data_IF_346576816227
#
_entry.id   IF_346576816227
#
_cell.length_a   1.000
_cell.length_b   1.000
_cell.length_c   1.000
_cell.angle_alpha   90.00
_cell.angle_beta   90.00
_cell.angle_gamma   90.00
#
_symmetry.space_group_name_H-M   'P 1'
#
loop_
_entity.id
_entity.type
_entity.pdbx_description
1 polymer ?
#
# COMPACT_ATOMS: atom_id res chain seq x y z
N UNK A 1 16.25 15.77 1.51
CA UNK A 1 14.79 15.25 0.98
C UNK A 1 14.80 14.43 0.03
N UNK A 2 14.09 13.29 0.07
CA UNK A 2 13.68 12.30 -1.16
C UNK A 2 11.93 12.57 -1.19
N UNK A 3 12.10 12.63 -2.92
CA UNK A 3 11.12 12.61 -3.23
C UNK A 3 10.50 10.82 -4.19
N UNK A 4 9.66 10.47 -3.92
CA UNK A 4 9.41 9.27 -4.96
C UNK A 4 7.69 9.04 -5.52
N UNK A 5 7.47 8.74 -6.26
CA UNK A 5 5.83 9.23 -6.75
C UNK A 5 6.04 6.88 -7.22
N UNK A 6 4.95 6.92 -6.48
CA UNK A 6 4.69 5.28 -6.91
C UNK A 6 3.09 5.01 -7.36
N UNK A 7 3.36 4.46 -8.27
CA UNK A 7 1.91 3.92 -8.93
C UNK A 7 1.40 2.73 -8.41
N UNK A 8 0.55 2.72 -7.48
CA UNK A 8 0.07 1.17 -6.54
C UNK A 8 -1.06 0.58 -7.56
N UNK A 9 -0.97 -0.46 -8.40
CA UNK A 9 -1.43 -0.92 -8.72
C UNK A 9 -3.11 -1.62 -8.29
N UNK A 10 -4.09 -1.73 -8.91
CA UNK A 10 -5.06 -2.64 -8.67
C UNK A 10 -5.11 -4.22 -9.05
N UNK A 11 -5.64 -4.84 -8.55
CA UNK A 11 -5.60 -5.80 -9.08
C UNK A 11 -6.87 -6.48 -8.96
N UNK A 12 -7.25 -7.71 -9.91
CA UNK A 12 -8.70 -8.14 -9.79
C UNK A 12 -8.66 -9.99 -9.59
N UNK A 13 -9.41 -10.61 -8.95
CA UNK A 13 -9.35 -11.76 -9.32
C UNK A 13 -10.05 -11.99 -10.39
N UNK A 14 -9.07 -13.37 -11.38
CA UNK A 14 -9.59 -13.58 -12.27
C UNK A 14 -9.46 -15.21 -12.27
N UNK A 15 -10.19 -15.59 -13.07
CA UNK A 15 -10.35 -17.44 -12.73
C UNK A 15 -11.53 -18.03 -11.72
N UNK A 16 -11.97 -16.74 -11.13
CA UNK A 16 -12.80 -16.97 -10.02
C UNK A 16 -14.05 -18.49 -10.73
N UNK A 17 -14.73 -18.27 -11.87
CA UNK A 17 -15.36 -18.88 -12.03
C UNK A 17 -15.02 -20.44 -13.20
N UNK A 18 -13.96 -19.76 -13.24
CA UNK A 18 -13.60 -20.71 -14.13
C UNK A 18 -13.47 -21.68 -13.98
N UNK A 19 -12.63 -21.80 -12.65
CA UNK A 19 -12.64 -23.77 -12.66
C UNK A 19 -13.65 -23.74 -11.67
N UNK A 20 -14.07 -25.13 -11.73
CA UNK A 20 -15.05 -25.53 -11.42
C UNK A 20 -14.96 -26.01 -10.23
N UNK A 21 -15.62 -26.68 -9.82
CA UNK A 21 -15.47 -27.42 -8.60
C UNK A 21 -14.76 -28.46 -9.09
N UNK A 22 -14.76 -28.63 -8.45
CA UNK A 22 -13.89 -30.47 -8.97
C UNK A 22 -14.68 -30.76 -7.69
N UNK A 23 -14.55 -32.03 -7.49
CA UNK A 23 -16.01 -32.90 -6.94
C UNK A 23 -15.61 -32.40 -5.40
N UNK A 24 -14.37 -31.92 -4.80
CA UNK A 24 -14.22 -31.88 -3.68
C UNK A 24 -14.67 -30.34 -3.47
N UNK A 25 -14.96 -30.08 -4.75
CA UNK A 25 -15.43 -28.31 -4.74
C UNK A 25 -14.75 -27.27 -4.95
N UNK A 26 -13.71 -26.76 -4.57
CA UNK A 26 -13.46 -25.79 -4.93
C UNK A 26 -12.23 -25.16 -5.07
N UNK A 27 -11.99 -26.15 -4.01
CA UNK A 27 -10.94 -25.49 -3.58
C UNK A 27 -9.92 -25.52 -4.19
N UNK A 28 -9.79 -25.35 -5.13
CA UNK A 28 -8.10 -24.89 -5.21
C UNK A 28 -8.38 -24.06 -6.45
N UNK A 29 -8.78 -23.46 -6.33
CA UNK A 29 -9.23 -22.35 -7.08
C UNK A 29 -8.56 -21.51 -6.74
N UNK A 30 -7.98 -21.04 -6.93
CA UNK A 30 -7.63 -19.94 -6.86
C UNK A 30 -7.98 -19.32 -7.10
N UNK A 31 -8.05 -18.42 -7.03
CA UNK A 31 -8.40 -16.93 -7.44
C UNK A 31 -6.93 -16.45 -8.31
N UNK A 32 -6.91 -15.99 -9.09
CA UNK A 32 -5.82 -15.59 -9.89
C UNK A 32 -5.54 -13.98 -9.95
N UNK A 33 -4.65 -13.51 -8.83
CA UNK A 33 -5.05 -11.87 -8.84
C UNK A 33 -4.15 -10.98 -10.16
N UNK A 34 -4.20 -10.77 -11.01
CA UNK A 34 -3.83 -9.85 -12.04
C UNK A 34 -3.80 -8.30 -12.00
N UNK A 35 -3.11 -8.15 -12.11
CA UNK A 35 -2.60 -6.17 -12.24
C UNK A 35 -3.62 -5.68 -12.82
N UNK A 36 -4.03 -4.45 -12.95
CA UNK A 36 -4.92 -3.93 -14.20
C UNK A 36 -4.14 -2.32 -14.17
N UNK A 37 -4.74 -1.86 -15.30
CA UNK A 37 -3.91 -0.47 -15.53
C UNK A 37 -4.38 0.56 -14.59
N UNK A 38 -5.92 0.54 -13.72
CA UNK A 38 -5.75 1.11 -12.92
C UNK A 38 -5.01 1.56 -11.82
N UNK A 39 -4.61 2.59 -11.48
CA UNK A 39 -3.86 2.73 -10.16
C UNK A 39 -3.95 3.75 -9.59
N UNK A 40 -3.70 3.90 -8.11
CA UNK A 40 -3.35 4.78 -7.15
C UNK A 40 -2.27 5.81 -7.58
N UNK A 41 -2.33 7.10 -6.72
CA UNK A 41 -0.58 7.56 -7.36
C UNK A 41 -0.57 7.69 -5.78
N UNK A 42 0.99 7.59 -5.23
CA UNK A 42 1.29 8.16 -4.10
C UNK A 42 2.74 9.22 -4.42
N UNK A 43 2.50 10.14 -3.84
CA UNK A 43 3.47 11.10 -4.05
C UNK A 43 4.17 10.86 -2.56
N UNK A 44 5.12 10.57 -2.28
CA UNK A 44 6.27 10.55 -1.02
C UNK A 44 7.31 10.87 -0.57
N UNK A 45 7.04 12.27 0.71
CA UNK A 45 8.69 12.77 0.70
C UNK A 45 9.04 12.47 2.04
N UNK A 46 10.08 12.04 1.45
CA UNK A 46 10.64 11.67 3.14
C UNK A 46 11.74 12.73 3.33
N UNK A 47 11.69 13.40 4.64
CA UNK A 47 12.27 14.66 4.81
C UNK A 47 13.61 14.76 5.99
N UNK A 48 13.73 13.28 6.24
CA UNK A 48 15.13 13.17 6.94
C UNK A 48 15.49 14.11 8.21
N UNK A 49 14.22 13.89 8.59
CA UNK A 49 14.18 14.42 10.40
C UNK A 49 13.53 14.00 11.13
N UNK A 50 12.99 13.73 12.29
CA UNK A 50 12.30 13.52 13.22
C UNK A 50 10.73 14.12 12.87
N UNK A 51 10.09 13.14 12.91
CA UNK A 51 8.42 13.38 12.83
C UNK A 51 7.61 12.45 12.29
N UNK A 52 6.71 13.13 11.88
CA UNK A 52 5.53 11.56 11.93
C UNK A 52 4.73 11.87 10.70
N UNK A 53 3.88 10.56 10.35
CA UNK A 53 3.63 10.60 9.02
C UNK A 53 2.30 11.34 9.15
N UNK A 54 2.28 12.59 7.71
CA UNK A 54 1.01 13.12 7.45
C UNK A 54 0.34 12.21 5.57
N UNK A 55 -0.56 12.43 6.16
CA UNK A 55 -1.34 12.30 4.75
C UNK A 55 -2.18 12.90 4.26
N UNK A 56 -2.19 12.74 2.63
CA UNK A 56 -3.30 14.02 2.46
C UNK A 56 -4.03 12.97 1.19
N UNK A 57 -4.85 12.82 1.11
CA UNK A 57 -5.67 12.24 0.03
C UNK A 57 -6.55 13.02 -0.84
N UNK A 58 -6.85 12.78 -2.16
CA UNK A 58 -7.95 13.26 -3.08
C UNK A 58 -9.47 12.89 -2.71
N UNK A 59 -9.68 12.16 -2.02
CA UNK A 59 -10.74 11.31 -2.03
C UNK A 59 -11.04 11.94 -0.45
N UNK A 60 -12.39 12.41 -0.16
CA UNK A 60 -12.49 12.49 1.21
C UNK A 60 -12.91 11.79 2.02
N UNK A 61 -13.62 10.77 1.55
CA UNK A 61 -14.11 9.48 2.24
C UNK A 61 -12.79 8.74 2.55
N UNK A 62 -11.61 9.10 2.03
CA UNK A 62 -10.60 7.89 2.93
C UNK A 62 -9.96 8.80 3.76
N UNK A 63 -10.16 8.05 5.09
CA UNK A 63 -9.49 8.53 6.41
C UNK A 63 -8.03 9.45 6.45
N UNK A 64 -7.01 10.29 6.88
CA UNK A 64 -6.42 10.71 6.58
C UNK A 64 -5.63 10.93 7.97
N UNK A 65 -6.15 9.81 9.03
CA UNK A 65 -5.49 9.39 10.36
C UNK A 65 -5.27 8.12 10.59
N UNK A 66 -4.99 8.09 11.63
CA UNK A 66 -4.55 6.76 12.07
C UNK A 66 -5.62 5.30 11.76
N UNK A 67 -6.38 5.95 11.03
CA UNK A 67 -7.39 4.77 10.57
C UNK A 67 -7.14 4.58 9.52
N UNK A 68 -5.80 5.05 8.28
CA UNK A 68 -5.56 4.81 7.68
C UNK A 68 -4.67 4.03 7.64
N UNK A 69 -5.08 2.54 6.70
CA UNK A 69 -3.95 1.37 6.72
C UNK A 69 -2.39 1.96 6.42
N UNK A 70 -2.20 3.20 6.25
CA UNK A 70 -0.87 3.34 5.45
C UNK A 70 -0.32 4.02 7.27
N UNK A 71 -0.76 4.33 7.80
CA UNK A 71 -0.24 4.61 9.05
C UNK A 71 -0.04 3.68 9.60
N UNK A 72 -0.84 2.58 9.79
CA UNK A 72 -0.37 1.42 9.97
C UNK A 72 0.63 0.44 9.98
N UNK A 73 0.73 0.63 8.79
CA UNK A 73 2.10 0.59 7.94
C UNK A 73 2.81 1.34 7.97
N UNK A 74 3.16 2.39 8.93
CA UNK A 74 4.23 3.54 8.85
C UNK A 74 4.59 3.03 10.39
N UNK A 75 3.96 2.55 11.59
CA UNK A 75 4.24 2.64 12.63
C UNK A 75 4.61 1.01 13.04
N UNK A 76 4.23 0.01 12.38
CA UNK A 76 4.78 -1.11 12.31
C UNK A 76 6.40 -1.18 11.93
N UNK A 77 6.43 -0.21 10.81
CA UNK A 77 7.64 -0.62 10.26
C UNK A 77 8.43 0.10 11.27
N UNK A 78 8.27 1.51 11.76
CA UNK A 78 9.14 1.59 12.79
C UNK A 78 9.37 1.33 14.02
N UNK A 79 8.68 0.48 14.83
CA UNK A 79 8.65 -0.34 15.43
C UNK A 79 9.36 -1.65 15.00
N UNK A 80 9.40 -2.29 14.21
CA UNK A 80 10.00 -3.23 13.77
C UNK A 80 11.29 -2.81 13.41
N UNK A 81 11.44 -1.98 13.18
CA UNK A 81 13.61 -1.74 12.45
C UNK A 81 13.78 -0.99 14.08
N UNK A 82 13.19 -0.43 15.18
CA UNK A 82 13.83 0.16 16.09
C UNK A 82 14.45 1.71 15.65
N UNK A 83 13.46 2.05 14.41
CA UNK A 83 14.66 3.38 14.49
C UNK A 83 13.39 4.30 14.39
N UNK A 84 13.58 5.26 14.93
CA UNK A 84 12.74 6.56 15.25
C UNK A 84 12.36 7.17 14.53
N UNK A 85 10.73 7.66 14.63
CA UNK A 85 10.04 7.73 13.22
C UNK A 85 10.47 8.79 12.72
N UNK A 86 10.63 9.81 11.61
CA UNK A 86 11.14 10.22 10.64
C UNK A 86 10.30 10.70 10.25
N UNK A 87 9.60 12.01 9.72
CA UNK A 87 8.84 12.31 9.13
C UNK A 87 8.52 12.63 7.42
N UNK A 88 7.50 12.08 7.23
CA UNK A 88 6.70 11.29 6.04
C UNK A 88 5.66 12.24 5.74
N UNK A 89 5.68 12.60 4.31
CA UNK A 89 4.52 13.36 3.85
C UNK A 89 3.85 12.36 2.61
N UNK A 90 2.81 11.83 2.63
CA UNK A 90 2.26 10.92 1.44
C UNK A 90 0.66 12.07 1.11
N UNK A 91 0.92 12.22 -0.51
CA UNK A 91 -0.21 12.80 -1.31
C UNK A 91 -0.75 11.65 -1.89
N UNK A 92 -2.54 11.22 -1.51
CA UNK A 92 -2.49 9.92 -2.30
C UNK A 92 -3.52 10.32 -2.95
N UNK A 93 -3.75 9.98 -4.20
CA UNK A 93 -4.11 10.35 -5.35
C UNK A 93 -5.25 8.86 -5.42
N UNK A 94 -6.86 9.27 -5.04
CA UNK A 94 -6.85 7.94 -5.31
C UNK A 94 -8.29 7.26 -6.39
N UNK A 95 -7.28 6.84 -7.29
CA UNK A 95 -8.25 6.65 -8.57
C UNK A 95 -8.51 5.05 -8.44
N UNK A 96 -8.60 4.08 -7.38
CA UNK A 96 -9.13 2.70 -7.32
C UNK A 96 -10.29 3.18 -6.51
N UNK A 97 -11.50 2.41 -6.76
CA UNK A 97 -12.04 2.81 -5.85
C UNK A 97 -12.51 2.14 -4.53
N UNK A 98 -12.89 2.14 -3.31
CA UNK A 98 -12.11 1.53 -2.20
C UNK A 98 -13.10 0.44 -2.19
N UNK A 99 -14.09 0.04 -2.79
CA UNK A 99 -15.48 -0.61 -2.42
C UNK A 99 -15.18 -1.19 -3.36
N UNK A 100 -14.50 -1.62 -4.35
CA UNK A 100 -14.67 -2.25 -5.33
C UNK A 100 -14.20 -4.07 -5.28
N UNK A 101 -13.77 -3.78 -4.19
CA UNK A 101 -12.78 -4.72 -3.99
C UNK A 101 -11.93 -4.75 -4.91
N UNK A 102 -10.79 -4.59 -5.42
CA UNK A 102 -10.17 -4.26 -6.23
C UNK A 102 -8.71 -4.59 -5.21
N UNK A 103 -9.03 -4.54 -4.23
CA UNK A 103 -7.44 -4.15 -3.28
C UNK A 103 -6.80 -2.49 -3.27
N UNK A 104 -7.24 -1.60 -3.17
CA UNK A 104 -6.88 -0.78 -3.62
C UNK A 104 -5.55 -0.62 -2.30
N UNK A 105 -6.71 -0.20 -1.16
CA UNK A 105 -5.59 -0.33 0.32
C UNK A 105 -4.73 -0.97 0.47
N UNK A 106 -4.42 -2.32 0.13
CA UNK A 106 -3.71 -3.07 0.42
C UNK A 106 -2.64 -2.84 -0.50
N UNK A 107 -2.95 -2.51 -1.77
CA UNK A 107 -1.62 -2.15 -2.84
C UNK A 107 -1.10 -0.74 -1.66
N UNK A 108 -1.39 0.15 -1.69
CA UNK A 108 -1.20 1.23 -1.65
C UNK A 108 0.11 0.69 -0.31
N UNK A 109 -0.79 0.28 0.72
CA UNK A 109 0.30 -0.35 1.98
C UNK A 109 1.26 -1.08 1.45
N UNK A 110 1.11 -2.11 0.99
CA UNK A 110 2.15 -2.94 0.11
C UNK A 110 3.56 -2.12 0.01
N UNK A 111 2.62 -1.26 -1.31
CA UNK A 111 4.23 -0.31 -2.03
C UNK A 111 4.62 0.15 -1.07
N UNK A 112 3.77 1.13 0.03
CA UNK A 112 4.73 2.15 0.84
C UNK A 112 5.49 0.89 1.51
N UNK A 113 5.08 -0.35 2.41
CA UNK A 113 6.09 -0.58 2.72
C UNK A 113 7.45 -1.48 2.20
N UNK A 114 7.32 -1.79 0.24
CA UNK A 114 8.16 -1.57 -0.27
C UNK A 114 9.04 -0.20 -0.11
N UNK A 115 8.55 0.75 -0.15
CA UNK A 115 9.71 1.36 -0.70
C UNK A 115 10.24 2.29 0.79
N UNK A 116 9.73 1.97 2.38
CA UNK A 116 10.04 2.26 3.10
C UNK A 116 11.52 0.89 3.21
N UNK A 117 11.23 -0.27 3.12
CA UNK A 117 12.36 -0.93 3.29
C UNK A 117 13.69 -0.80 2.00
N UNK A 118 13.47 0.12 1.20
CA UNK A 118 14.20 0.34 0.14
C UNK A 118 15.02 1.34 0.47
N UNK A 119 13.90 2.37 0.69
CA UNK A 119 14.51 3.80 1.35
C UNK A 119 15.71 3.99 2.47
N UNK A 120 15.18 2.57 3.46
CA UNK A 120 16.11 2.74 4.87
C UNK A 120 17.24 0.98 4.55
N UNK A 121 17.34 0.52 3.22
CA UNK A 121 17.71 -0.21 3.43
C UNK A 121 19.50 -0.39 3.84
N UNK A 122 19.89 0.65 3.38
CA UNK A 122 21.27 0.65 3.58
C UNK A 122 21.46 0.89 5.45
N UNK A 123 20.48 1.48 5.87
CA UNK A 123 20.47 1.14 7.52
C UNK A 123 19.85 -0.04 8.30
N UNK A 124 19.67 -0.74 7.24
CA UNK A 124 19.14 -2.18 7.73
C UNK A 124 20.28 -3.13 7.66
N UNK A 125 20.90 -3.23 6.02
CA UNK A 125 21.15 -4.25 5.90
C UNK A 125 22.66 -4.39 5.52
N UNK A 126 22.99 -3.67 6.69
CA UNK A 126 24.56 -3.42 6.70
C UNK A 126 25.37 -4.23 7.07
#
# INVERSE_FOLDING_TARGET
MNKYKIFSNAKINIGLNVFQKEDDGYHNIDSIMAPIDLSDEMDITFYSELGDLKIECSDKNIPTDKKNILFKTYKIFFEESKKEKEKIYIFLKKNIPSEAGLGGGSSNAGFFLKLLNKHYENIYNE
#
